data_IF_679987402761
#
_entry.id   IF_679987402761
#
_cell.length_a   1.000
_cell.length_b   1.000
_cell.length_c   1.000
_cell.angle_alpha   90.00
_cell.angle_beta   90.00
_cell.angle_gamma   90.00
#
_symmetry.space_group_name_H-M   'P 1'
#
loop_
_entity.id
_entity.type
_entity.pdbx_description
1 polymer ?
#
# COMPACT_ATOMS: atom_id res chain seq x y z
N UNK A 1 -8.27 21.64 -40.36
CA UNK A 1 -6.91 21.85 -40.24
C UNK A 1 -7.36 22.58 -38.87
N UNK A 2 -6.89 21.95 -38.10
CA UNK A 2 -6.53 22.58 -36.17
C UNK A 2 -5.79 23.44 -35.97
N UNK A 3 -5.95 25.06 -36.15
CA UNK A 3 -5.05 25.82 -36.29
C UNK A 3 -4.75 25.79 -34.55
N UNK A 4 -3.49 24.89 -34.29
CA UNK A 4 -2.52 24.94 -32.88
C UNK A 4 -2.18 26.33 -32.72
N UNK A 5 -2.83 26.59 -31.56
CA UNK A 5 -2.24 28.39 -30.74
C UNK A 5 -0.46 28.61 -30.84
N UNK A 6 -0.39 30.03 -30.88
CA UNK A 6 1.09 30.57 -30.83
C UNK A 6 2.22 30.13 -30.68
N UNK A 7 2.21 29.79 -29.39
CA UNK A 7 3.22 29.06 -28.55
C UNK A 7 3.74 27.48 -28.38
N UNK A 8 2.52 26.97 -29.24
CA UNK A 8 2.82 25.64 -29.60
C UNK A 8 3.51 25.03 -30.59
N UNK A 9 2.80 25.95 -31.85
CA UNK A 9 3.98 26.34 -32.72
C UNK A 9 5.19 26.16 -32.76
N UNK A 10 5.63 27.06 -32.16
CA UNK A 10 7.05 27.62 -31.59
C UNK A 10 7.92 26.23 -31.01
N UNK A 11 6.82 25.59 -30.12
CA UNK A 11 7.60 24.46 -29.44
C UNK A 11 7.81 23.15 -30.73
N UNK A 12 6.67 23.22 -31.72
CA UNK A 12 7.02 22.37 -32.36
C UNK A 12 7.97 21.96 -33.06
N UNK A 13 8.13 23.63 -33.78
CA UNK A 13 9.43 23.99 -34.27
C UNK A 13 10.83 23.89 -33.79
N UNK A 14 11.21 24.11 -32.33
CA UNK A 14 12.41 23.99 -31.82
C UNK A 14 12.56 22.27 -31.21
N UNK A 15 11.58 21.51 -30.85
CA UNK A 15 11.36 20.39 -30.63
C UNK A 15 11.91 19.66 -32.01
N UNK A 16 11.63 19.91 -33.09
CA UNK A 16 12.15 19.50 -34.52
C UNK A 16 13.45 19.35 -34.63
N UNK A 17 14.01 20.64 -34.66
CA UNK A 17 15.62 21.55 -34.24
C UNK A 17 16.13 20.18 -33.52
N UNK A 18 15.64 20.24 -32.25
CA UNK A 18 16.64 19.48 -31.03
C UNK A 18 16.43 17.87 -31.18
N UNK A 19 16.02 17.42 -32.14
CA UNK A 19 15.39 15.73 -32.40
C UNK A 19 14.67 15.61 -31.56
N UNK A 20 13.33 16.29 -30.82
CA UNK A 20 12.16 16.19 -30.52
C UNK A 20 11.21 15.82 -31.21
N UNK A 21 10.18 14.84 -30.75
CA UNK A 21 9.21 14.70 -31.74
C UNK A 21 8.00 16.05 -31.43
N UNK A 22 7.95 16.40 -32.70
CA UNK A 22 6.19 17.73 -32.39
C UNK A 22 5.40 17.40 -31.48
N UNK A 23 4.74 16.02 -31.29
CA UNK A 23 4.05 16.13 -30.54
C UNK A 23 4.18 16.45 -29.27
N UNK A 24 5.42 15.72 -28.65
CA UNK A 24 6.33 15.33 -27.48
C UNK A 24 6.44 17.25 -26.85
N UNK A 25 7.00 17.58 -28.03
CA UNK A 25 7.26 19.09 -27.49
C UNK A 25 6.03 20.25 -26.96
N UNK A 26 5.07 20.01 -28.13
CA UNK A 26 4.09 20.39 -27.77
C UNK A 26 3.31 19.88 -26.62
N UNK A 27 3.05 18.88 -26.65
CA UNK A 27 2.80 18.19 -25.09
C UNK A 27 3.71 18.85 -23.80
N UNK A 28 4.96 19.16 -24.07
CA UNK A 28 6.00 20.09 -22.96
C UNK A 28 5.52 21.48 -22.88
N UNK A 29 5.15 21.92 -24.22
CA UNK A 29 4.45 23.44 -24.05
C UNK A 29 3.42 23.26 -23.28
N UNK A 30 2.36 22.76 -23.13
CA UNK A 30 0.69 22.73 -22.77
C UNK A 30 1.14 22.84 -20.99
N UNK A 31 2.11 21.41 -20.40
CA UNK A 31 2.15 20.93 -19.31
C UNK A 31 2.87 22.35 -18.97
N UNK A 32 3.32 23.16 -19.39
CA UNK A 32 4.35 24.01 -18.77
C UNK A 32 3.36 25.40 -18.94
N UNK A 33 2.51 25.57 -19.56
CA UNK A 33 1.78 27.04 -19.41
C UNK A 33 0.65 26.75 -18.40
N UNK A 34 0.38 25.44 -18.33
CA UNK A 34 -0.81 25.03 -16.83
C UNK A 34 -0.39 25.31 -15.62
N UNK A 35 0.91 24.36 -15.75
CA UNK A 35 1.85 24.14 -14.28
C UNK A 35 3.07 24.92 -13.88
N UNK A 36 3.83 25.80 -14.96
CA UNK A 36 4.80 26.88 -15.10
C UNK A 36 6.18 25.71 -14.54
N UNK A 37 6.22 24.50 -14.57
CA UNK A 37 6.92 23.92 -14.30
C UNK A 37 7.59 22.93 -15.67
N UNK A 38 8.75 22.77 -16.02
CA UNK A 38 9.37 21.51 -16.88
C UNK A 38 8.59 20.62 -16.54
N UNK A 39 7.94 19.53 -17.55
CA UNK A 39 7.58 18.27 -17.26
C UNK A 39 8.92 17.33 -17.04
N UNK A 40 9.30 17.66 -16.48
CA UNK A 40 10.76 16.24 -16.72
C UNK A 40 10.11 15.17 -15.23
N UNK A 41 10.54 13.47 -16.14
CA UNK A 41 9.68 12.50 -15.76
C UNK A 41 10.43 12.72 -13.84
N UNK A 42 10.22 13.32 -13.19
CA UNK A 42 10.03 13.29 -11.68
C UNK A 42 10.39 11.97 -11.19
N UNK A 43 11.27 11.90 -11.11
CA UNK A 43 11.87 10.26 -10.25
C UNK A 43 11.44 9.88 -9.18
N UNK A 44 10.44 10.08 -8.83
CA UNK A 44 9.14 9.78 -7.99
C UNK A 44 8.98 8.39 -8.27
N UNK A 45 9.05 7.37 -7.51
CA UNK A 45 8.56 6.19 -7.23
C UNK A 45 7.23 6.21 -7.88
N UNK A 46 6.28 5.84 -8.91
CA UNK A 46 5.34 5.99 -8.95
C UNK A 46 4.80 4.93 -8.08
N UNK A 47 3.77 5.64 -6.96
CA UNK A 47 3.29 5.07 -5.97
C UNK A 47 2.30 4.37 -7.02
N UNK A 48 2.40 2.92 -6.69
CA UNK A 48 1.01 1.91 -7.27
C UNK A 48 -0.34 2.42 -6.61
N UNK A 49 -1.31 1.76 -6.86
CA UNK A 49 -2.54 1.89 -6.41
C UNK A 49 -3.00 2.65 -4.73
N UNK A 50 -3.34 3.44 -4.72
CA UNK A 50 -3.53 4.07 -3.20
C UNK A 50 -3.69 2.89 -2.60
N UNK A 51 -3.29 2.74 -1.26
CA UNK A 51 -4.35 1.50 -0.50
C UNK A 51 -5.57 2.08 -0.36
N UNK A 52 -6.63 1.08 -0.01
CA UNK A 52 -7.96 0.96 0.55
C UNK A 52 -8.25 1.06 2.13
N UNK A 53 -7.18 0.86 3.08
CA UNK A 53 -7.25 1.26 4.60
C UNK A 53 -7.44 2.11 4.77
N UNK A 54 -8.50 2.33 6.01
CA UNK A 54 -8.84 3.71 6.08
C UNK A 54 -8.06 3.61 7.57
N UNK A 55 -8.38 5.17 8.56
CA UNK A 55 -8.21 4.88 9.87
C UNK A 55 -9.15 4.49 10.89
N UNK A 56 -10.70 3.91 10.05
CA UNK A 56 -11.57 3.65 10.51
C UNK A 56 -11.27 2.03 11.05
N UNK A 57 -10.36 1.21 9.72
CA UNK A 57 -10.22 -0.07 9.45
C UNK A 57 -8.78 -0.37 10.94
N UNK A 58 -8.08 0.37 11.02
CA UNK A 58 -6.98 0.56 11.59
C UNK A 58 -7.34 0.58 13.40
N UNK A 59 -8.12 1.12 13.36
CA UNK A 59 -8.87 1.30 15.11
C UNK A 59 -9.38 0.06 15.28
N UNK A 60 -10.33 -0.53 13.98
CA UNK A 60 -10.95 -2.21 14.22
C UNK A 60 -9.91 -2.65 14.67
N UNK A 61 -8.45 -2.92 13.77
CA UNK A 61 -7.59 -4.58 14.25
C UNK A 61 -6.71 -3.92 15.06
N UNK A 62 -6.61 -2.50 16.05
CA UNK A 62 -6.03 -2.23 17.09
C UNK A 62 -7.10 -2.97 17.79
N UNK A 63 -8.40 -2.18 18.34
CA UNK A 63 -8.71 -2.56 19.28
C UNK A 63 -9.39 -4.24 19.54
N UNK A 64 -9.27 -5.11 18.08
CA UNK A 64 -9.31 -6.78 18.12
C UNK A 64 -8.08 -7.41 18.61
N UNK A 65 -6.62 -6.65 18.66
CA UNK A 65 -5.67 -7.06 18.79
C UNK A 65 -5.33 -6.56 19.75
N UNK A 66 -6.22 -5.87 21.11
CA UNK A 66 -6.11 -5.22 22.59
C UNK A 66 -6.45 -6.27 23.24
N UNK A 67 -7.95 -6.35 22.74
CA UNK A 67 -8.99 -7.74 22.94
C UNK A 67 -8.68 -9.09 23.15
N UNK A 68 -8.25 -9.48 22.64
CA UNK A 68 -7.32 -10.70 22.16
C UNK A 68 -5.82 -10.70 21.87
N UNK A 69 -4.59 -10.95 22.38
CA UNK A 69 -3.61 -10.51 21.85
C UNK A 69 -3.22 -12.30 21.50
N UNK A 70 -4.17 -13.25 21.24
CA UNK A 70 -4.00 -14.73 20.27
C UNK A 70 -4.86 -14.37 19.25
N UNK A 71 -4.96 -13.64 18.10
CA UNK A 71 -5.86 -13.77 17.09
C UNK A 71 -4.96 -13.79 16.30
N UNK A 72 -5.17 -14.39 15.50
CA UNK A 72 -4.36 -14.78 13.94
C UNK A 72 -4.81 -13.59 13.09
N UNK A 73 -4.41 -13.35 11.82
CA UNK A 73 -4.21 -12.68 10.44
C UNK A 73 -5.79 -13.56 10.23
N UNK A 74 -6.09 -14.63 10.16
CA UNK A 74 -7.20 -15.43 9.54
C UNK A 74 -8.19 -14.57 10.06
N UNK A 75 -8.20 -14.40 11.71
CA UNK A 75 -9.30 -13.49 12.34
C UNK A 75 -9.81 -12.19 12.23
N UNK A 76 -8.47 -11.87 11.82
CA UNK A 76 -8.49 -10.10 11.42
C UNK A 76 -9.07 -10.28 9.97
N UNK A 77 -9.09 -11.28 8.86
CA UNK A 77 -9.61 -10.74 7.72
C UNK A 77 -10.91 -10.99 7.97
N UNK A 78 -11.48 -12.13 8.80
CA UNK A 78 -12.53 -12.57 8.86
C UNK A 78 -13.62 -11.24 10.02
N UNK A 79 -13.14 -10.53 10.86
CA UNK A 79 -13.68 -9.64 11.36
C UNK A 79 -13.65 -8.48 10.77
N UNK A 80 -12.90 -7.97 9.88
CA UNK A 80 -12.85 -6.81 8.93
C UNK A 80 -13.87 -7.13 7.45
N UNK A 81 -13.92 -8.15 6.79
CA UNK A 81 -15.11 -8.84 5.98
C UNK A 81 -16.39 -8.56 6.95
N UNK A 82 -16.69 -9.02 7.87
CA UNK A 82 -17.56 -8.99 8.54
C UNK A 82 -18.53 -7.88 9.12
N UNK A 83 -17.70 -6.90 9.23
CA UNK A 83 -17.68 -5.42 9.79
C UNK A 83 -17.50 -4.38 8.76
N UNK A 84 -17.14 -4.78 7.51
CA UNK A 84 -17.30 -3.53 6.31
C UNK A 84 -17.30 -4.49 5.17
N UNK A 85 -18.54 -3.98 4.33
CA UNK A 85 -19.44 -5.06 3.71
C UNK A 85 -18.71 -5.18 1.96
N UNK A 86 -17.86 -3.98 2.08
CA UNK A 86 -16.84 -4.09 0.77
C UNK A 86 -15.70 -4.58 0.91
N UNK A 87 -15.39 -5.19 1.97
CA UNK A 87 -13.40 -5.67 2.14
C UNK A 87 -13.38 -7.22 1.56
N UNK A 88 -13.01 -7.23 0.68
CA UNK A 88 -12.80 -8.87 0.09
C UNK A 88 -10.97 -8.77 0.42
N UNK A 89 -10.53 -8.78 1.24
CA UNK A 89 -8.72 -8.94 1.26
C UNK A 89 -8.25 -10.19 1.54
N UNK A 90 -7.25 -10.41 0.79
CA UNK A 90 -5.95 -11.25 1.03
C UNK A 90 -5.05 -11.19 2.45
N UNK A 91 -4.72 -12.68 2.83
CA UNK A 91 -4.47 -12.59 4.22
C UNK A 91 -2.65 -11.32 3.92
N UNK A 92 -2.47 -11.92 3.02
CA UNK A 92 -1.20 -11.12 2.80
C UNK A 92 -1.33 -9.39 2.41
N UNK A 93 -2.06 -8.74 2.45
CA UNK A 93 -2.84 -7.73 2.48
C UNK A 93 -2.84 -7.08 3.83
N UNK A 94 -3.37 -7.63 4.69
CA UNK A 94 -3.89 -7.32 5.79
C UNK A 94 -2.43 -8.00 7.09
N UNK A 95 -1.72 -8.69 6.80
CA UNK A 95 -0.73 -8.95 6.91
C UNK A 95 0.73 -7.56 6.71
N UNK A 96 0.69 -7.25 5.65
CA UNK A 96 1.20 -5.65 4.87
C UNK A 96 1.05 -4.87 6.16
N UNK A 97 -0.33 -4.64 5.80
CA UNK A 97 -1.45 -3.60 6.81
C UNK A 97 -1.26 -3.47 8.09
N UNK A 98 -0.76 -4.45 8.81
CA UNK A 98 -1.01 -4.92 10.15
C UNK A 98 0.90 -4.18 10.69
N UNK A 99 1.48 -4.63 9.80
CA UNK A 99 3.34 -4.54 9.95
C UNK A 99 3.66 -2.68 9.38
N UNK A 100 2.74 -2.22 8.68
CA UNK A 100 3.16 -1.52 7.87
C UNK A 100 2.29 -0.12 8.40
N UNK A 101 1.22 0.12 8.70
CA UNK A 101 0.21 0.72 9.24
C UNK A 101 -0.10 0.74 10.34
N UNK A 102 -0.42 -0.10 11.03
CA UNK A 102 -1.18 -0.24 12.87
C UNK A 102 0.58 -0.77 13.08
N UNK A 103 1.38 -0.74 13.10
CA UNK A 103 2.95 -0.94 13.82
C UNK A 103 3.31 -2.36 14.45
N UNK A 104 2.28 -3.09 14.12
CA UNK A 104 2.27 -4.23 14.62
C UNK A 104 3.31 -5.35 14.17
N UNK A 105 4.12 -6.56 15.02
CA UNK A 105 4.81 -7.37 14.40
C UNK A 105 4.45 -8.71 14.93
N UNK A 106 3.63 -9.39 13.96
CA UNK A 106 3.34 -10.99 13.80
C UNK A 106 3.93 -11.85 14.56
N UNK A 107 4.64 -12.27 15.79
CA UNK A 107 5.41 -13.79 15.83
C UNK A 107 4.56 -14.81 15.54
N UNK A 108 5.57 -15.66 15.00
CA UNK A 108 5.25 -17.31 14.84
C UNK A 108 4.52 -17.89 16.49
N UNK A 109 3.56 -18.25 16.55
CA UNK A 109 3.58 -18.52 17.69
C UNK A 109 4.06 -19.93 17.65
N UNK A 110 4.47 -19.91 19.41
CA UNK A 110 5.66 -21.22 19.92
C UNK A 110 4.26 -22.02 19.99
N UNK A 111 4.74 -23.42 19.77
CA UNK A 111 3.65 -24.59 20.40
C UNK A 111 4.54 -25.61 21.22
N UNK A 112 4.17 -25.61 22.36
CA UNK A 112 4.65 -26.56 23.10
C UNK A 112 3.83 -28.00 23.32
N UNK A 113 3.99 -29.02 23.23
CA UNK A 113 3.88 -30.35 23.06
C UNK A 113 2.83 -30.28 24.61
N UNK A 114 1.32 -30.69 24.72
CA UNK A 114 0.71 -31.16 25.68
C UNK A 114 1.13 -32.34 26.53
N UNK A 115 1.77 -32.88 26.22
CA UNK A 115 2.44 -34.70 26.85
C UNK A 115 3.16 -33.50 27.73
N UNK A 116 4.49 -32.78 27.37
CA UNK A 116 5.32 -32.03 28.03
C UNK A 116 4.49 -31.46 28.91
N UNK A 117 3.45 -30.51 28.82
CA UNK A 117 3.37 -30.27 30.10
C UNK A 117 1.90 -30.76 30.95
N UNK A 118 2.26 -31.97 30.72
CA UNK A 118 1.32 -32.64 31.40
C UNK A 118 2.00 -32.76 33.03
N UNK A 119 0.94 -32.92 34.07
CA UNK A 119 1.40 -32.44 35.74
C UNK A 119 2.00 -34.05 35.57
N UNK A 120 1.70 -34.87 35.04
CA UNK A 120 3.19 -36.19 34.92
C UNK A 120 4.55 -36.08 34.80
N UNK A 121 4.37 -35.80 33.43
CA UNK A 121 6.13 -35.16 32.84
C UNK A 121 6.84 -33.96 33.59
N UNK A 122 5.91 -33.16 34.04
CA UNK A 122 5.89 -31.48 34.99
C UNK A 122 6.74 -32.43 35.98
N UNK A 123 6.34 -33.68 37.06
CA UNK A 123 6.68 -34.03 38.05
C UNK A 123 8.12 -34.63 37.72
N UNK A 124 7.87 -35.17 36.58
CA UNK A 124 9.17 -35.84 36.56
C UNK A 124 10.46 -35.25 36.11
N UNK A 125 11.04 -33.92 36.17
CA UNK A 125 11.63 -32.98 36.12
C UNK A 125 12.07 -32.32 36.65
N UNK A 126 11.44 -32.30 37.78
CA UNK A 126 11.66 -31.96 39.37
C UNK A 126 12.61 -33.02 40.46
N UNK A 127 12.15 -34.04 40.04
CA UNK A 127 12.91 -35.85 40.32
C UNK A 127 14.09 -35.78 39.65
#
# INVERSE_FOLDING_TARGET
MIELPVGQRYASVVGRELGVEERTAQRWWRSYEETGEVPIKKSTINPGRPNNFTEEHKAHVLDLVDDNPQVTVCDVVESLTKSFEDFSLTKSTILKHMNETCNLSVKKPHFESEDRNSPENLQERYE
#
